data_IF_816883878519
#
_entry.id   IF_816883878519
#
_cell.length_a   1.000
_cell.length_b   1.000
_cell.length_c   1.000
_cell.angle_alpha   90.00
_cell.angle_beta   90.00
_cell.angle_gamma   90.00
#
_symmetry.space_group_name_H-M   'P 1'
#
loop_
_entity.id
_entity.type
_entity.pdbx_description
1 polymer ?
#
# COMPACT_ATOMS: atom_id res chain seq x y z
N UNK A 1 12.15 -11.32 6.68
CA UNK A 1 12.48 -10.31 6.17
C UNK A 1 11.30 -9.93 5.01
N UNK A 2 10.73 -10.69 4.09
CA UNK A 2 9.80 -9.67 3.31
C UNK A 2 8.34 -9.44 4.29
N UNK A 3 7.76 -9.91 5.64
CA UNK A 3 6.77 -9.06 6.20
C UNK A 3 7.55 -8.20 6.92
N UNK A 4 9.30 -8.10 6.92
CA UNK A 4 9.10 -6.80 7.94
C UNK A 4 9.44 -5.86 6.87
N UNK A 5 10.13 -6.11 5.69
CA UNK A 5 10.23 -4.61 4.61
C UNK A 5 8.49 -3.92 4.86
N UNK A 6 7.34 -4.99 4.77
CA UNK A 6 6.44 -4.50 4.16
C UNK A 6 5.78 -3.56 6.45
N UNK A 7 6.08 -4.02 7.24
CA UNK A 7 5.98 -3.32 8.36
C UNK A 7 6.87 -2.20 8.15
N UNK A 8 7.94 -2.17 7.58
CA UNK A 8 8.59 -1.07 6.86
C UNK A 8 7.98 0.20 6.39
N UNK A 9 7.59 -0.40 5.52
CA UNK A 9 6.43 0.33 3.97
C UNK A 9 5.13 0.74 5.23
N UNK A 10 4.77 0.42 6.12
CA UNK A 10 3.62 1.22 6.63
C UNK A 10 4.04 2.04 7.10
N UNK A 11 4.60 2.99 8.26
CA UNK A 11 4.71 3.93 8.45
C UNK A 11 5.79 5.03 7.60
N UNK A 12 6.50 4.31 6.40
CA UNK A 12 7.07 5.32 4.97
C UNK A 12 5.97 5.57 4.37
N UNK A 13 5.21 4.68 4.02
CA UNK A 13 3.91 5.38 2.75
C UNK A 13 2.75 6.40 3.50
N UNK A 14 2.65 5.72 5.01
CA UNK A 14 1.92 6.68 5.81
C UNK A 14 2.26 8.57 5.74
N UNK A 15 3.40 8.28 6.40
CA UNK A 15 4.15 9.42 6.07
C UNK A 15 4.08 10.63 5.07
N UNK A 16 4.57 9.76 4.68
CA UNK A 16 4.84 10.29 2.46
C UNK A 16 3.47 11.00 2.26
N UNK A 17 2.20 10.47 2.21
CA UNK A 17 0.68 10.33 1.61
C UNK A 17 0.42 11.64 2.73
N UNK A 18 0.74 11.74 4.29
CA UNK A 18 -0.02 12.64 4.84
C UNK A 18 0.96 14.10 4.36
N UNK A 19 2.35 13.96 3.57
CA UNK A 19 2.86 15.10 3.48
C UNK A 19 2.14 15.48 2.02
N UNK A 20 2.37 14.33 0.61
CA UNK A 20 1.27 14.77 -0.12
C UNK A 20 -0.13 15.60 -0.13
N UNK A 21 -0.84 14.81 0.94
CA UNK A 21 -2.34 15.30 1.56
C UNK A 21 -2.16 16.89 1.67
N UNK A 22 -1.01 17.28 2.85
CA UNK A 22 -0.58 18.81 3.38
C UNK A 22 -0.70 19.56 1.96
N UNK A 23 0.37 19.32 1.34
CA UNK A 23 0.69 19.84 0.19
C UNK A 23 -0.46 20.29 -0.85
N UNK A 24 -0.87 19.61 -1.02
CA UNK A 24 -2.66 19.60 -2.29
C UNK A 24 -3.50 20.65 -1.37
N UNK A 25 -4.02 20.14 -0.50
CA UNK A 25 -4.52 21.44 1.02
C UNK A 25 -4.23 22.35 0.67
N UNK A 26 -2.96 22.77 1.23
CA UNK A 26 -2.41 23.71 0.62
C UNK A 26 -2.37 24.59 -0.63
N UNK A 27 -2.57 24.19 -1.78
CA UNK A 27 -2.77 24.41 -3.28
C UNK A 27 -4.58 24.79 -3.69
N UNK A 28 -4.94 23.85 -2.75
CA UNK A 28 -6.91 23.49 -2.85
C UNK A 28 -7.46 23.39 -1.71
N UNK A 29 -7.46 24.44 -0.63
CA UNK A 29 -7.98 24.25 0.52
C UNK A 29 -9.51 23.51 0.56
N UNK A 30 -10.05 24.08 -0.37
CA UNK A 30 -11.68 23.41 -0.79
C UNK A 30 -11.84 22.23 -1.28
N UNK A 31 -10.64 21.34 -1.75
CA UNK A 31 -10.80 19.95 -1.89
C UNK A 31 -10.32 18.86 -0.29
N UNK A 32 -9.79 19.70 0.64
CA UNK A 32 -9.42 19.29 2.10
C UNK A 32 -11.18 19.32 2.90
N UNK A 33 -11.86 21.11 2.32
CA UNK A 33 -13.23 20.97 3.05
C UNK A 33 -14.34 19.81 2.73
N UNK A 34 -14.20 19.39 1.34
CA UNK A 34 -14.50 18.12 0.87
C UNK A 34 -14.78 17.12 1.26
N UNK A 35 -13.46 16.72 1.73
CA UNK A 35 -12.50 15.90 2.14
C UNK A 35 -13.25 15.36 3.50
N UNK A 36 -12.90 16.68 4.62
CA UNK A 36 -13.38 16.45 5.92
C UNK A 36 -14.94 16.19 5.77
N UNK A 37 -15.78 16.76 5.06
CA UNK A 37 -17.30 16.52 4.99
C UNK A 37 -17.42 15.25 4.40
N UNK A 38 -16.84 14.72 3.64
CA UNK A 38 -16.98 12.94 3.42
C UNK A 38 -16.69 12.43 4.78
N UNK A 39 -15.77 12.58 5.42
CA UNK A 39 -15.34 11.71 6.70
C UNK A 39 -16.43 12.23 7.69
N UNK A 40 -16.59 13.08 8.01
CA UNK A 40 -18.01 13.57 9.17
C UNK A 40 -19.20 12.61 8.90
N UNK A 41 -19.80 12.95 7.47
CA UNK A 41 -20.91 12.45 7.01
C UNK A 41 -20.82 10.58 6.64
N UNK A 42 -19.56 10.15 6.83
CA UNK A 42 -19.25 8.55 7.21
C UNK A 42 -19.02 8.32 8.63
N UNK A 43 -19.23 9.38 9.32
CA UNK A 43 -19.38 9.30 11.14
C UNK A 43 -17.75 8.96 11.49
N UNK A 44 -17.15 9.22 10.48
CA UNK A 44 -15.48 8.83 10.97
C UNK A 44 -14.76 9.51 12.00
N UNK A 45 -15.65 11.22 12.56
CA UNK A 45 -15.44 11.90 12.85
C UNK A 45 -15.27 11.83 14.34
N UNK A 46 -16.31 11.27 15.26
CA UNK A 46 -17.13 11.45 16.28
C UNK A 46 -16.95 9.85 17.16
N UNK A 47 -16.96 9.47 16.31
CA UNK A 47 -17.02 7.52 17.32
C UNK A 47 -16.98 6.66 16.18
N UNK A 48 -15.36 6.37 15.75
CA UNK A 48 -14.94 4.72 15.58
C UNK A 48 -15.56 3.99 15.64
N UNK A 49 -16.78 3.06 14.98
CA UNK A 49 -17.61 2.21 15.19
C UNK A 49 -16.71 1.02 14.81
N UNK A 50 -16.60 -0.56 15.77
CA UNK A 50 -16.07 -1.83 15.07
C UNK A 50 -16.67 -2.01 14.10
N UNK A 51 -17.56 -2.11 13.42
CA UNK A 51 -18.09 -2.54 12.28
C UNK A 51 -17.08 -1.44 11.12
N UNK A 52 -17.42 -0.59 11.45
CA UNK A 52 -16.33 0.64 10.31
C UNK A 52 -14.81 0.44 10.11
N UNK A 53 -14.20 -0.37 11.93
CA UNK A 53 -13.06 -0.84 11.33
C UNK A 53 -12.68 -1.88 11.04
N UNK A 54 -13.68 -2.38 10.64
CA UNK A 54 -13.05 -3.98 10.05
C UNK A 54 -13.79 -3.78 8.93
N UNK A 55 -14.60 -2.96 8.34
CA UNK A 55 -15.08 -2.07 6.95
C UNK A 55 -13.74 -1.61 6.18
N UNK A 56 -13.37 -0.47 6.83
CA UNK A 56 -12.44 -0.06 6.39
C UNK A 56 -10.87 -1.24 6.47
N UNK A 57 -10.67 -1.60 7.27
CA UNK A 57 -9.60 -2.00 7.55
C UNK A 57 -9.07 -3.51 6.70
N UNK A 58 -9.89 -4.19 6.66
CA UNK A 58 -10.14 -5.21 6.08
C UNK A 58 -10.82 -5.64 5.12
N UNK A 59 -12.38 -5.28 4.86
CA UNK A 59 -13.11 -5.95 3.63
C UNK A 59 -12.49 -5.05 2.59
N UNK A 60 -12.98 -3.84 2.65
CA UNK A 60 -12.25 -2.65 2.17
C UNK A 60 -10.91 -3.04 1.27
N UNK A 61 -9.66 -3.11 1.93
CA UNK A 61 -8.91 -3.27 1.12
C UNK A 61 -8.39 -4.92 0.70
N UNK A 62 -9.57 -5.68 1.15
CA UNK A 62 -9.27 -7.30 0.27
C UNK A 62 -10.21 -7.46 -0.68
N UNK A 63 -11.22 -6.47 -1.05
CA UNK A 63 -12.01 -6.55 -2.32
C UNK A 63 -11.39 -5.56 -3.28
N UNK A 64 -10.83 -4.46 -3.00
CA UNK A 64 -10.11 -3.48 -3.82
C UNK A 64 -8.78 -4.77 -4.45
N UNK A 65 -7.85 -5.12 -3.38
CA UNK A 65 -6.35 -5.88 -4.32
C UNK A 65 -7.32 -6.50 -4.82
N UNK A 66 -8.37 -7.33 -4.82
CA UNK A 66 -8.98 -8.12 -5.82
C UNK A 66 -8.89 -7.51 -7.08
N UNK A 67 -9.67 -6.40 -7.12
CA UNK A 67 -10.17 -5.36 -8.06
C UNK A 67 -8.83 -4.89 -8.93
N UNK A 68 -8.16 -4.18 -7.98
CA UNK A 68 -7.18 -3.55 -8.72
C UNK A 68 -5.72 -4.64 -8.92
N UNK A 69 -5.18 -5.34 -9.12
CA UNK A 69 -4.26 -6.20 -8.54
C UNK A 69 -4.83 -7.47 -9.09
N UNK A 70 -5.63 -8.28 -8.30
CA UNK A 70 -5.97 -9.66 -9.03
C UNK A 70 -6.38 -9.42 -10.20
N UNK A 71 -7.41 -8.35 -10.94
CA UNK A 71 -8.09 -8.06 -12.17
C UNK A 71 -7.52 -7.46 -12.85
N UNK A 72 -7.31 -5.95 -12.65
CA UNK A 72 -7.02 -4.96 -13.32
C UNK A 72 -5.44 -4.90 -13.80
N UNK A 73 -4.73 -5.01 -13.06
CA UNK A 73 -2.95 -5.30 -13.18
C UNK A 73 -2.85 -6.19 -13.87
N UNK A 74 -3.63 -7.55 -13.21
CA UNK A 74 -3.23 -8.70 -14.35
C UNK A 74 -3.29 -9.18 -15.78
N UNK A 75 -4.69 -8.13 -15.87
CA UNK A 75 -5.24 -7.91 -17.42
C UNK A 75 -4.51 -7.15 -18.01
N UNK A 76 -3.90 -6.00 -17.60
CA UNK A 76 -3.43 -4.95 -18.06
C UNK A 76 -1.47 -5.30 -18.54
N UNK A 77 -1.10 -6.33 -17.57
CA UNK A 77 0.63 -7.03 -18.08
C UNK A 77 0.28 -8.03 -19.35
N UNK A 78 -1.09 -8.15 -19.57
CA UNK A 78 -1.06 -9.00 -20.62
C UNK A 78 -0.44 -8.74 -22.08
N UNK A 79 -1.03 -7.18 -21.99
CA UNK A 79 -0.62 -5.89 -22.98
C UNK A 79 0.16 -4.98 -22.85
N UNK A 80 0.80 -4.56 -21.56
CA UNK A 80 1.16 -3.80 -20.89
C UNK A 80 2.89 -4.56 -20.48
N UNK A 81 3.79 -3.22 -20.01
CA UNK A 81 4.72 -3.61 -19.89
C UNK A 81 4.23 -3.59 -18.48
N UNK A 82 5.08 -4.09 -16.81
CA UNK A 82 4.71 -4.17 -15.70
C UNK A 82 4.46 -2.04 -15.66
N UNK A 83 4.94 -1.73 -15.80
CA UNK A 83 5.51 0.18 -15.38
C UNK A 83 3.78 0.44 -15.72
N UNK A 84 3.38 -0.06 -16.87
CA UNK A 84 2.14 1.02 -17.37
C UNK A 84 1.26 0.62 -17.19
N UNK A 85 1.49 -0.90 -16.67
CA UNK A 85 -0.30 -1.55 -16.17
C UNK A 85 -0.34 -1.17 -14.67
N UNK A 86 1.13 -0.87 -13.92
CA UNK A 86 0.88 -0.89 -12.57
C UNK A 86 0.58 0.82 -12.65
N UNK A 87 0.75 1.69 -13.56
CA UNK A 87 0.38 3.23 -13.45
C UNK A 87 -1.22 3.44 -13.75
N UNK A 88 -1.82 2.66 -14.65
CA UNK A 88 -2.97 2.01 -14.82
C UNK A 88 -3.76 1.44 -14.09
N UNK A 89 -3.39 0.69 -13.42
CA UNK A 89 -4.46 0.24 -12.13
C UNK A 89 -4.30 1.25 -11.16
N UNK A 90 -3.29 2.37 -10.92
CA UNK A 90 -2.95 2.97 -9.29
C UNK A 90 -3.92 4.16 -10.16
N UNK A 91 -3.77 4.64 -11.39
CA UNK A 91 -4.80 5.94 -11.52
C UNK A 91 -6.07 4.77 -11.44
N UNK A 92 -6.66 4.25 -11.63
CA UNK A 92 -8.24 3.75 -11.89
C UNK A 92 -8.31 3.75 -10.46
N UNK A 93 -7.45 2.95 -9.30
CA UNK A 93 -7.77 3.14 -7.91
C UNK A 93 -8.02 4.15 -7.23
N UNK A 94 -7.26 5.64 -7.84
CA UNK A 94 -7.52 6.89 -7.30
C UNK A 94 -8.82 7.57 -8.02
N UNK A 95 -9.11 6.85 -8.76
CA UNK A 95 -10.15 8.14 -9.49
C UNK A 95 -11.30 7.32 -8.87
N UNK A 96 -11.35 5.90 -8.72
CA UNK A 96 -12.29 4.79 -7.96
C UNK A 96 -12.85 5.36 -6.60
N UNK A 97 -11.52 6.36 -6.01
CA UNK A 97 -12.00 7.02 -4.69
C UNK A 97 -13.07 8.33 -5.06
N UNK A 98 -13.30 8.59 -6.05
CA UNK A 98 -14.73 9.67 -6.02
C UNK A 98 -14.03 11.02 -5.72
N UNK A 99 -13.09 11.27 -4.65
CA UNK A 99 -12.57 12.38 -4.00
C UNK A 99 -11.59 12.91 -4.22
N UNK A 100 -10.78 14.21 -4.55
CA UNK A 100 -9.56 14.43 -4.99
C UNK A 100 -8.23 14.35 -4.06
N UNK A 101 -8.64 14.28 -2.96
CA UNK A 101 -7.28 14.08 -1.84
C UNK A 101 -7.12 12.83 -1.78
N UNK A 102 -8.21 12.06 -1.45
CA UNK A 102 -8.29 10.38 -1.35
C UNK A 102 -7.58 10.03 -2.46
N UNK A 103 -8.23 10.76 -3.99
CA UNK A 103 -7.56 9.77 -5.18
C UNK A 103 -6.30 10.05 -5.27
N UNK A 104 -5.84 11.01 -5.23
CA UNK A 104 -4.26 11.36 -5.28
C UNK A 104 -3.21 10.47 -3.85
N UNK A 105 -3.71 10.44 -2.98
CA UNK A 105 -3.00 9.45 -2.19
C UNK A 105 -3.03 8.12 -2.37
N UNK A 106 -4.38 7.54 -2.58
CA UNK A 106 -4.52 6.12 -3.19
C UNK A 106 -4.42 5.94 -4.67
N UNK A 107 -3.49 7.09 -5.62
CA UNK A 107 -2.77 6.57 -6.55
C UNK A 107 -1.37 6.43 -6.26
N UNK A 108 -1.00 7.30 -5.19
CA UNK A 108 0.77 7.31 -5.14
C UNK A 108 0.72 5.77 -3.92
N UNK A 109 -0.23 5.39 -3.26
CA UNK A 109 -0.26 3.90 -2.23
C UNK A 109 -0.29 2.95 -3.39
N UNK A 110 -1.25 2.80 -4.37
CA UNK A 110 -1.35 2.55 -5.65
C UNK A 110 -0.45 1.71 -6.18
N UNK A 111 0.87 2.83 -6.24
CA UNK A 111 1.50 2.30 -7.29
C UNK A 111 2.80 1.23 -6.23
N UNK A 112 2.76 1.79 -5.00
CA UNK A 112 3.79 0.77 -3.73
C UNK A 112 3.09 -0.30 -3.97
N UNK A 113 1.77 -0.56 -3.80
CA UNK A 113 1.07 -1.58 -3.85
C UNK A 113 0.53 -2.63 -4.78
N UNK A 114 1.17 -1.94 -5.82
CA UNK A 114 1.26 -2.95 -7.31
C UNK A 114 2.76 -3.27 -7.63
N UNK A 115 3.77 -2.63 -6.96
CA UNK A 115 4.67 -3.04 -6.84
C UNK A 115 5.17 -3.84 -5.99
N UNK A 116 4.96 -4.08 -4.83
CA UNK A 116 4.82 -5.02 -3.95
C UNK A 116 4.06 -6.36 -4.18
N UNK A 117 2.45 -6.50 -4.73
CA UNK A 117 2.29 -7.64 -5.61
C UNK A 117 2.86 -8.41 -6.77
N UNK A 118 3.14 -7.48 -7.33
CA UNK A 118 4.26 -8.16 -8.77
C UNK A 118 5.32 -8.67 -8.07
N UNK A 119 6.31 -7.46 -7.40
CA UNK A 119 7.48 -7.95 -6.78
C UNK A 119 7.76 -9.71 -6.06
N UNK A 120 6.66 -9.25 -5.30
CA UNK A 120 6.10 -10.56 -4.20
C UNK A 120 5.99 -11.47 -4.47
N UNK A 121 4.92 -11.58 -6.01
CA UNK A 121 4.44 -12.87 -6.74
C UNK A 121 3.41 -13.12 -6.07
N UNK A 122 2.67 -12.01 -5.82
CA UNK A 122 1.66 -12.82 -4.35
C UNK A 122 0.74 -11.66 -4.05
N UNK A 123 -0.61 -11.77 -4.00
CA UNK A 123 -1.72 -10.62 -3.60
C UNK A 123 -1.76 -10.07 -2.12
N UNK A 124 -1.37 -11.10 -1.40
CA UNK A 124 -1.64 -11.46 0.27
C UNK A 124 -0.32 -10.46 0.85
N UNK A 125 0.41 -9.60 -0.30
CA UNK A 125 1.81 -8.37 0.14
C UNK A 125 0.99 -7.37 0.35
N UNK A 126 0.27 -7.52 -0.45
CA UNK A 126 -0.42 -5.46 -0.96
C UNK A 126 -1.41 -5.79 -0.85
N UNK A 127 -2.55 -6.68 -0.29
CA UNK A 127 -3.32 -6.76 0.68
C UNK A 127 -3.01 -6.36 2.36
N UNK A 128 -1.93 -7.54 2.75
CA UNK A 128 -1.37 -7.24 4.17
C UNK A 128 -0.92 -5.50 4.06
N UNK A 129 0.04 -5.19 3.27
CA UNK A 129 -0.11 -3.79 3.17
C UNK A 129 -0.90 -2.79 3.19
N UNK A 130 -1.91 -2.74 2.92
CA UNK A 130 -3.01 -1.96 2.44
C UNK A 130 -3.47 -2.04 3.91
N UNK A 131 -4.38 -3.39 4.26
CA UNK A 131 -4.67 -3.54 5.70
C UNK A 131 -4.12 -2.41 6.99
N UNK A 132 -3.02 -2.49 6.85
CA UNK A 132 -1.56 -1.86 7.76
C UNK A 132 -2.08 -0.49 7.57
N UNK A 133 -2.09 0.02 6.18
CA UNK A 133 -2.23 1.08 6.08
C UNK A 133 -3.83 2.02 6.45
N UNK A 134 -4.21 1.34 6.02
CA UNK A 134 -5.85 1.63 6.71
C UNK A 134 -6.05 1.62 8.11
N UNK A 135 -5.54 0.64 8.49
CA UNK A 135 -5.34 0.75 10.24
C UNK A 135 -4.69 1.54 10.49
N UNK A 136 -3.74 1.69 10.33
CA UNK A 136 -2.91 3.12 10.71
C UNK A 136 -3.31 4.98 10.56
N UNK A 137 -4.14 4.74 9.33
CA UNK A 137 -4.97 5.83 8.96
C UNK A 137 -6.18 5.76 9.73
N UNK A 138 -6.93 4.81 10.50
CA UNK A 138 -8.31 4.90 10.68
C UNK A 138 -8.10 4.59 12.58
N UNK A 139 -7.23 4.09 12.93
CA UNK A 139 -6.83 3.44 14.58
C UNK A 139 -5.80 4.60 14.96
N UNK A 140 -4.73 4.97 14.59
CA UNK A 140 -3.21 5.20 14.82
C UNK A 140 -2.85 6.40 14.70
N UNK A 141 -3.63 7.53 13.77
CA UNK A 141 -3.40 8.78 13.40
C UNK A 141 -3.41 9.35 14.25
N UNK A 142 -4.63 9.33 15.28
CA UNK A 142 -4.62 10.66 16.06
C UNK A 142 -3.37 9.85 17.63
N UNK A 143 -3.02 8.85 17.53
CA UNK A 143 -1.84 8.61 18.67
C UNK A 143 -0.24 8.99 18.38
N UNK A 144 0.27 9.38 17.09
CA UNK A 144 1.33 9.78 16.67
C UNK A 144 1.28 11.13 16.17
N UNK A 145 2.30 11.94 16.82
CA UNK A 145 2.59 13.59 16.64
C UNK A 145 2.92 13.67 15.74
N UNK A 146 2.43 14.38 14.68
CA UNK A 146 2.87 15.48 13.35
C UNK A 146 3.51 16.48 14.09
N UNK A 147 4.96 16.68 14.60
CA UNK A 147 5.63 17.46 15.12
C UNK A 147 5.13 18.83 14.45
N UNK A 148 4.92 20.54 15.31
CA UNK A 148 4.57 21.37 14.62
C UNK A 148 5.85 22.64 14.24
N UNK A 149 6.95 21.92 14.52
CA UNK A 149 8.42 22.42 14.26
C UNK A 149 8.73 22.21 12.99
N UNK A 150 9.27 23.63 12.04
CA UNK A 150 10.07 22.78 10.70
C UNK A 150 11.24 21.56 10.90
N UNK A 151 11.68 21.74 12.66
CA UNK A 151 12.87 20.78 12.50
C UNK A 151 11.68 18.98 12.43
N UNK A 152 10.70 19.00 13.15
CA UNK A 152 9.69 17.92 13.53
C UNK A 152 9.75 17.20 11.86
N UNK A 153 8.97 18.27 10.65
CA UNK A 153 8.55 18.07 9.86
C UNK A 153 9.73 17.51 9.10
N UNK A 154 10.60 18.06 8.70
CA UNK A 154 11.81 17.48 8.18
C UNK A 154 12.53 16.04 8.34
N UNK A 155 12.08 15.92 9.72
CA UNK A 155 12.90 14.73 10.58
C UNK A 155 11.79 13.57 10.00
N UNK A 156 10.10 14.39 10.20
CA UNK A 156 9.20 12.84 9.85
C UNK A 156 9.43 13.08 8.13
N UNK A 157 9.17 13.81 7.15
CA UNK A 157 9.81 13.50 5.59
C UNK A 157 10.65 12.66 5.64
N UNK A 158 11.89 12.76 6.12
CA UNK A 158 12.97 12.00 6.03
C UNK A 158 12.83 10.69 6.65
N UNK A 159 12.27 10.56 7.66
CA UNK A 159 11.81 9.08 8.21
C UNK A 159 11.09 8.00 7.52
N UNK A 160 10.10 9.09 7.02
CA UNK A 160 9.19 8.44 5.68
C UNK A 160 9.60 8.07 4.29
N UNK A 161 10.75 9.05 3.86
CA UNK A 161 11.28 8.54 2.74
C UNK A 161 12.68 6.99 3.28
N UNK A 162 13.10 6.98 4.07
CA UNK A 162 13.67 6.39 4.54
C UNK A 162 13.13 4.80 5.22
N UNK A 163 11.91 5.23 5.79
CA UNK A 163 11.01 3.93 6.01
C UNK A 163 10.70 3.27 4.36
N UNK A 164 10.51 4.15 3.66
CA UNK A 164 9.31 3.69 2.49
C UNK A 164 10.69 3.08 1.49
N UNK A 165 12.00 3.61 1.35
CA UNK A 165 13.03 3.09 0.68
C UNK A 165 13.39 1.46 1.59
N UNK A 166 13.91 2.06 2.60
CA UNK A 166 14.53 0.90 3.30
C UNK A 166 13.40 -0.35 3.29
N UNK A 167 12.45 0.21 3.06
CA UNK A 167 10.57 -1.14 3.54
C UNK A 167 11.43 -1.90 1.83
N UNK A 168 11.20 -1.42 0.78
CA UNK A 168 11.21 -1.64 -0.57
C UNK A 168 12.36 -2.30 -0.31
N UNK A 169 13.56 -2.02 -0.15
CA UNK A 169 14.85 -3.06 -0.04
C UNK A 169 15.03 -4.07 0.78
N UNK A 170 14.37 -4.10 1.83
CA UNK A 170 13.99 -5.33 2.63
C UNK A 170 13.15 -6.11 2.14
N UNK A 171 12.12 -5.90 1.57
CA UNK A 171 10.90 -6.46 1.01
C UNK A 171 11.77 -7.62 0.02
N UNK A 172 12.42 -6.66 -1.10
CA UNK A 172 12.93 -7.21 -2.25
C UNK A 172 13.85 -7.96 -2.03
N UNK A 173 14.78 -8.21 -1.04
CA UNK A 173 16.06 -9.04 -0.87
C UNK A 173 15.01 -9.74 0.09
N UNK A 174 14.02 -9.92 1.05
CA UNK A 174 13.55 -10.75 1.30
C UNK A 174 13.14 -11.73 0.49
N UNK A 175 12.31 -11.59 -0.68
CA UNK A 175 11.50 -12.20 -1.61
C UNK A 175 12.41 -12.90 -2.62
N UNK A 176 13.77 -12.10 -2.70
CA UNK A 176 14.93 -12.90 -3.58
C UNK A 176 15.49 -13.91 -2.74
N UNK A 177 15.64 -13.94 -1.37
CA UNK A 177 15.88 -14.91 -0.51
C UNK A 177 14.71 -16.38 -0.14
N UNK A 178 13.26 -16.27 -0.45
CA UNK A 178 12.48 -16.99 -0.60
C UNK A 178 12.29 -17.79 -1.91
N UNK A 179 12.43 -16.89 -2.67
CA UNK A 179 12.67 -17.44 -4.04
C UNK A 179 13.88 -18.42 -4.21
N UNK A 180 15.23 -18.08 -3.87
CA UNK A 180 16.42 -18.84 -3.80
C UNK A 180 16.56 -20.11 -3.02
N UNK A 181 15.49 -20.03 -2.02
CA UNK A 181 15.42 -21.62 -0.93
C UNK A 181 14.41 -22.47 -1.65
N UNK A 182 13.45 -21.85 -2.50
CA UNK A 182 12.31 -22.53 -2.95
C UNK A 182 13.00 -23.38 -3.99
N UNK A 183 14.15 -22.55 -4.91
CA UNK A 183 14.60 -23.11 -6.12
C UNK A 183 16.01 -24.41 -5.51
N UNK A 184 16.19 -23.85 -4.26
CA UNK A 184 17.13 -25.48 -3.58
C UNK A 184 16.40 -26.21 -3.34
N UNK A 185 15.40 -26.57 -2.95
CA UNK A 185 14.64 -27.27 -1.84
C UNK A 185 13.72 -28.24 -3.29
N UNK A 186 13.82 -27.36 -4.50
CA UNK A 186 13.06 -28.49 -5.61
C UNK A 186 14.11 -29.49 -6.12
N UNK A 187 13.71 -30.51 -5.70
CA UNK A 187 14.68 -31.82 -6.64
C UNK A 187 15.06 -31.79 -7.68
N UNK A 188 16.04 -32.07 -7.92
CA UNK A 188 16.62 -32.17 -9.76
C UNK A 188 16.07 -33.39 -10.31
N UNK A 189 15.89 -32.54 -11.61
CA UNK A 189 14.87 -33.69 -11.99
C UNK A 189 15.82 -35.27 -12.77
N UNK A 190 16.98 -35.24 -12.18
CA UNK A 190 18.17 -36.07 -12.38
C UNK A 190 17.48 -37.28 -11.10
N UNK A 191 17.33 -36.90 -10.10
CA UNK A 191 17.45 -37.20 -8.94
C UNK A 191 15.73 -38.29 -8.81
N UNK A 192 14.98 -37.95 -9.59
CA UNK A 192 13.46 -38.83 -9.72
C UNK A 192 13.95 -40.24 -9.87
N UNK A 193 13.48 -40.97 -9.53
CA UNK A 193 13.90 -42.42 -9.61
C UNK A 193 12.75 -42.95 -10.52
N UNK A 194 13.39 -43.39 -11.56
CA UNK A 194 12.83 -43.76 -13.10
C UNK A 194 11.81 -44.83 -12.42
N UNK A 195 10.73 -44.54 -12.87
CA UNK A 195 9.78 -45.78 -12.34
C UNK A 195 10.21 -47.40 -12.70
N UNK A 196 10.18 -47.94 -11.91
CA UNK A 196 10.77 -49.18 -12.71
C UNK A 196 9.16 -49.85 -12.72
N UNK A 197 9.14 -50.48 -14.24
CA UNK A 197 7.60 -50.79 -14.74
C UNK A 197 7.28 -51.96 -13.97
#
# INVERSE_FOLDING_TARGET
>A
AAIAGIVMLMPGTQYLTTYIMSFVAALFPHWMDAYESLLETAGLDDQISILMVVCSVIFAPFCEELVFRGVTMHQAKKCLPFGAANLLQALLFGIFHMNMIQGIYAFCLGLVLGYVCNRGGSIYYSILLHMLFNFWGTVLSGLIPFGDTTFSLIFWFLFGIAMTVGGLIVFTSGIRKLQAAGRSSAMPLSDIPSGTE
#
